data_IF_758746858277
#
_entry.id   IF_758746858277
#
_cell.length_a   1.000
_cell.length_b   1.000
_cell.length_c   1.000
_cell.angle_alpha   90.00
_cell.angle_beta   90.00
_cell.angle_gamma   90.00
#
_symmetry.space_group_name_H-M   'P 1'
#
loop_
_entity.id
_entity.type
_entity.pdbx_description
1 polymer ?
#
# COMPACT_ATOMS: atom_id res chain seq x y z
N UNK A 1 1.60 -4.45 17.31
CA UNK A 1 2.47 -5.41 15.73
C UNK A 1 4.02 -5.09 16.22
N UNK A 2 4.16 -5.31 17.10
CA UNK A 2 6.20 -6.20 17.17
C UNK A 2 6.13 -7.21 17.01
N UNK A 3 7.74 -7.16 16.29
CA UNK A 3 7.54 -8.54 15.33
C UNK A 3 7.62 -8.79 14.05
N UNK A 4 6.20 -7.92 13.75
CA UNK A 4 5.65 -8.25 12.41
C UNK A 4 6.04 -6.97 11.37
N UNK A 5 6.54 -7.34 10.18
CA UNK A 5 6.41 -6.47 9.19
C UNK A 5 4.82 -5.67 8.60
N UNK A 6 5.76 -4.34 8.39
CA UNK A 6 4.52 -3.31 8.10
C UNK A 6 5.21 -3.04 6.99
N UNK A 7 4.54 -3.00 5.79
CA UNK A 7 5.26 -2.42 4.55
C UNK A 7 4.44 -0.79 4.27
N UNK A 8 5.44 -0.01 3.75
CA UNK A 8 4.63 1.18 3.11
C UNK A 8 4.69 1.18 1.73
N UNK A 9 2.82 1.15 0.74
CA UNK A 9 2.67 1.36 -0.28
C UNK A 9 2.23 2.38 -0.55
N UNK A 10 3.10 3.64 -1.29
CA UNK A 10 3.06 4.89 -2.00
C UNK A 10 3.76 4.74 -2.98
N UNK A 11 3.47 5.73 -4.13
CA UNK A 11 4.31 6.42 -4.88
C UNK A 11 3.87 7.92 -5.47
N UNK A 12 5.30 8.67 -5.40
CA UNK A 12 4.55 9.63 -5.60
C UNK A 12 4.28 10.41 -7.10
N UNK A 13 3.84 11.78 -7.54
CA UNK A 13 3.19 11.67 -8.76
C UNK A 13 3.97 11.66 -10.19
N UNK A 14 5.69 11.78 -9.78
CA UNK A 14 6.44 11.60 -10.83
C UNK A 14 7.11 9.85 -11.11
N UNK A 15 6.27 9.52 -10.10
CA UNK A 15 6.89 7.87 -9.95
C UNK A 15 5.88 6.81 -10.80
N UNK A 16 6.19 5.96 -11.38
CA UNK A 16 6.07 4.88 -12.31
C UNK A 16 4.70 4.11 -12.14
N UNK A 17 4.83 4.09 -10.66
CA UNK A 17 3.79 3.27 -10.35
C UNK A 17 2.39 4.49 -9.41
N UNK A 18 2.68 5.73 -9.59
CA UNK A 18 2.12 6.54 -9.31
C UNK A 18 0.34 6.06 -9.04
N UNK A 19 -0.70 6.42 -8.47
CA UNK A 19 -1.76 5.89 -8.64
C UNK A 19 -2.69 4.64 -7.71
N UNK A 20 -3.79 5.04 -7.40
CA UNK A 20 -4.56 4.50 -6.36
C UNK A 20 -4.93 3.38 -7.11
N UNK A 21 -5.05 2.93 -8.50
CA UNK A 21 -5.22 1.36 -8.44
C UNK A 21 -3.76 0.54 -8.41
N UNK A 22 -2.87 0.90 -8.51
CA UNK A 22 -1.37 0.34 -8.83
C UNK A 22 -0.99 0.24 -7.31
N UNK A 23 -1.58 1.18 -5.97
CA UNK A 23 -1.56 1.45 -4.92
C UNK A 23 -2.63 -0.08 -4.25
N UNK A 24 -3.68 -0.30 -4.76
CA UNK A 24 -4.32 -1.61 -4.66
C UNK A 24 -3.76 -2.73 -4.80
N UNK A 25 -3.78 -3.14 -5.99
CA UNK A 25 -3.07 -4.20 -5.89
C UNK A 25 -1.59 -4.49 -5.79
N UNK A 26 -0.52 -3.42 -5.58
CA UNK A 26 0.33 -3.68 -4.42
C UNK A 26 -0.05 -4.22 -3.17
N UNK A 27 -1.03 -3.25 -2.40
CA UNK A 27 -1.52 -3.52 -1.01
C UNK A 27 -2.47 -5.00 -1.13
N UNK A 28 -2.69 -5.38 -2.09
CA UNK A 28 -3.40 -7.09 -2.03
C UNK A 28 -2.35 -7.57 -2.13
N UNK A 29 -0.87 -7.92 -2.88
CA UNK A 29 0.45 -8.55 -2.68
C UNK A 29 1.02 -8.19 -1.90
N UNK A 30 1.29 -7.49 -0.66
CA UNK A 30 1.59 -6.91 0.72
C UNK A 30 0.80 -7.86 1.67
N UNK A 31 -0.58 -8.14 1.20
CA UNK A 31 -1.39 -8.52 2.41
C UNK A 31 -1.37 -10.32 1.98
N UNK A 32 -1.21 -10.66 1.11
CA UNK A 32 -1.17 -12.29 0.42
C UNK A 32 0.66 -12.75 0.86
N UNK A 33 1.44 -11.68 1.02
CA UNK A 33 2.75 -11.63 1.47
C UNK A 33 2.66 -11.74 3.02
N UNK A 34 2.00 -11.40 3.89
CA UNK A 34 1.44 -11.86 5.32
C UNK A 34 2.32 -9.96 5.44
N UNK A 35 2.57 -9.51 4.95
CA UNK A 35 2.26 -7.92 6.24
C UNK A 35 1.17 -8.19 7.14
N UNK A 36 1.94 -7.50 8.38
CA UNK A 36 0.56 -6.90 9.19
C UNK A 36 0.03 -5.79 9.19
N UNK A 37 0.24 -4.88 8.21
CA UNK A 37 0.02 -3.52 8.03
C UNK A 37 0.26 -3.11 7.18
N UNK A 38 -0.81 -2.54 6.27
CA UNK A 38 0.12 -1.66 5.43
C UNK A 38 -0.27 0.38 5.46
N UNK A 39 0.82 0.82 5.44
CA UNK A 39 0.90 2.56 5.59
C UNK A 39 0.72 2.69 4.09
N UNK A 40 -0.26 3.88 3.96
CA UNK A 40 -0.55 4.46 2.67
C UNK A 40 -0.36 6.20 2.84
N UNK A 41 -0.41 6.93 1.71
CA UNK A 41 -0.13 8.63 1.47
C UNK A 41 -1.36 9.07 1.57
N UNK A 42 -2.33 8.50 0.60
CA UNK A 42 -3.21 9.62 0.08
C UNK A 42 -4.49 9.20 0.60
N UNK A 43 -6.11 9.99 0.85
CA UNK A 43 -6.73 9.60 0.80
C UNK A 43 -8.02 8.53 0.13
N UNK A 44 -7.17 8.57 -0.91
CA UNK A 44 -7.51 7.64 -2.69
C UNK A 44 -6.95 6.53 -2.44
N UNK A 45 -5.52 6.27 -2.04
CA UNK A 45 -5.02 5.21 -1.84
C UNK A 45 -5.78 4.19 -1.01
N UNK A 46 -5.81 5.39 0.63
CA UNK A 46 -6.48 4.47 1.52
C UNK A 46 -8.05 4.06 1.27
N UNK A 47 -8.92 4.69 0.64
CA UNK A 47 -10.20 4.11 -0.05
C UNK A 47 -9.89 3.05 -1.18
N UNK A 48 -8.92 3.11 -1.72
CA UNK A 48 -8.87 1.81 -2.64
C UNK A 48 -8.33 0.56 -2.33
N UNK A 49 -7.65 0.83 -0.98
CA UNK A 49 -7.05 -0.46 -0.54
C UNK A 49 -7.92 -1.05 0.45
N UNK A 50 -8.82 -0.57 0.95
CA UNK A 50 -9.94 -0.52 2.03
C UNK A 50 -10.94 -1.42 1.55
#
# INVERSE_FOLDING_TARGET
MQGRLIVSVQAQPHEPLHGASHMAVMAKAVAEGGAAAIRCESPDDIRAIK
#
